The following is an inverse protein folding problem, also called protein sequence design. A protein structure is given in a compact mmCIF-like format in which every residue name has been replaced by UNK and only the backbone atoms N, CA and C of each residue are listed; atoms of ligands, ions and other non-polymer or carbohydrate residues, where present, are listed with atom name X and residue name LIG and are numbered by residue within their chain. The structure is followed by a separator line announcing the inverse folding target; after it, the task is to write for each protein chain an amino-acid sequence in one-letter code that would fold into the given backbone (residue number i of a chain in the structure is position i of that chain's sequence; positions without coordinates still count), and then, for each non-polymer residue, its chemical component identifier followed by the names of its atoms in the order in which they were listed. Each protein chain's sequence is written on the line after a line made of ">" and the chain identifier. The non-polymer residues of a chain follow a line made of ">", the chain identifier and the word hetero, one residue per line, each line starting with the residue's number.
data_IF_613944396331
#
_entry.id   IF_613944396331
#
_cell.length_a   1.000
_cell.length_b   1.000
_cell.length_c   1.000
_cell.angle_alpha   90.00
_cell.angle_beta   90.00
_cell.angle_gamma   90.00
#
_symmetry.space_group_name_H-M   'P 1'
#
loop_
_entity.id
_entity.type
_entity.pdbx_description
1 polymer ?
#
# COMPACT_ATOMS: atom_id res chain seq x y z
N UNK A 1 -2.16 -7.18 -18.90
CA UNK A 1 -1.84 -6.27 -18.61
C UNK A 1 -2.68 -5.21 -17.66
N UNK A 2 -2.64 -4.44 -16.81
CA UNK A 2 -3.51 -3.55 -17.01
C UNK A 2 -3.51 -2.45 -17.76
N UNK A 3 -4.97 -2.28 -17.53
CA UNK A 3 -5.53 -0.93 -18.94
C UNK A 3 -4.83 0.47 -18.65
N UNK A 4 -4.70 1.04 -19.37
CA UNK A 4 -4.25 2.67 -19.39
C UNK A 4 -5.21 3.14 -18.95
N UNK A 5 -6.38 3.00 -18.16
CA UNK A 5 -7.34 3.89 -17.63
C UNK A 5 -6.77 3.91 -15.63
N UNK A 6 -6.16 2.77 -15.63
CA UNK A 6 -4.99 2.41 -13.95
C UNK A 6 -4.61 4.19 -13.90
N UNK A 7 -3.99 4.05 -14.93
CA UNK A 7 -3.45 5.46 -14.97
C UNK A 7 -3.92 6.70 -15.12
N UNK A 8 -5.05 6.57 -15.30
CA UNK A 8 -5.45 8.31 -16.35
C UNK A 8 -6.10 8.45 -14.76
N UNK A 9 -6.22 8.07 -13.73
CA UNK A 9 -7.21 8.61 -12.58
C UNK A 9 -6.47 8.40 -11.48
N UNK A 10 -5.23 9.28 -11.12
CA UNK A 10 -4.48 8.80 -9.98
C UNK A 10 -5.02 9.41 -8.56
N UNK A 11 -5.39 8.67 -7.79
CA UNK A 11 -5.89 8.73 -6.26
C UNK A 11 -5.29 10.30 -5.49
N UNK A 12 -5.92 11.20 -5.14
CA UNK A 12 -5.67 12.13 -4.21
C UNK A 12 -5.22 11.18 -3.05
N UNK A 13 -4.06 11.56 -2.77
CA UNK A 13 -3.26 10.99 -1.55
C UNK A 13 -3.91 11.90 -0.45
N UNK A 14 -3.94 10.99 0.80
CA UNK A 14 -4.42 11.62 2.13
C UNK A 14 -4.31 10.94 3.07
N UNK A 15 -2.76 11.23 3.77
CA UNK A 15 -2.21 10.97 4.91
C UNK A 15 -3.46 10.68 5.98
N UNK A 16 -4.23 11.38 5.94
CA UNK A 16 -5.39 11.39 7.44
C UNK A 16 -6.42 10.67 6.88
N UNK A 17 -6.33 10.19 5.80
CA UNK A 17 -7.38 9.36 5.46
C UNK A 17 -7.62 8.04 6.57
N UNK A 18 -8.74 7.31 7.04
CA UNK A 18 -8.74 6.16 7.37
C UNK A 18 -9.09 6.47 8.87
N UNK A 19 -9.55 5.48 9.93
CA UNK A 19 -9.55 5.54 11.33
C UNK A 19 -8.71 4.63 11.69
N UNK A 20 -8.42 4.07 11.09
CA UNK A 20 -7.42 2.84 11.59
C UNK A 20 -5.86 4.17 12.20
N UNK A 21 -4.84 2.73 12.27
CA UNK A 21 -3.70 3.62 13.00
C UNK A 21 -2.53 3.42 11.85
N UNK A 22 -1.19 4.47 11.55
CA UNK A 22 -0.20 4.02 11.30
C UNK A 22 0.79 3.36 11.92
N UNK A 23 1.54 2.66 11.99
CA UNK A 23 2.83 2.02 12.88
C UNK A 23 3.55 2.25 12.49
N UNK A 24 5.46 2.57 13.02
CA UNK A 24 6.27 2.88 12.09
C UNK A 24 6.96 1.24 11.19
N UNK A 25 6.76 0.33 12.75
CA UNK A 25 6.98 -0.60 12.24
C UNK A 25 5.84 -2.18 12.72
N UNK A 26 5.75 -2.76 11.28
CA UNK A 26 4.83 -3.92 11.19
C UNK A 26 5.84 -5.29 11.17
N UNK A 27 6.44 -5.93 11.61
CA UNK A 27 7.63 -6.73 10.83
C UNK A 27 8.15 -6.25 10.59
N UNK A 28 9.05 -4.82 10.62
CA UNK A 28 10.20 -3.93 9.83
C UNK A 28 9.70 -3.06 8.73
N UNK A 29 8.53 -3.20 8.70
CA UNK A 29 7.93 -2.73 7.58
C UNK A 29 6.80 -1.40 8.09
N UNK A 30 6.60 -0.37 7.52
CA UNK A 30 5.49 0.67 8.14
C UNK A 30 4.56 -0.08 7.73
N UNK A 31 3.15 0.23 8.55
CA UNK A 31 1.77 -0.17 7.90
C UNK A 31 0.62 0.73 8.26
N UNK A 32 -0.34 0.60 7.91
CA UNK A 32 -2.03 0.90 7.93
C UNK A 32 -2.41 -0.42 8.81
N UNK A 33 -2.90 -0.39 9.97
CA UNK A 33 -3.66 -1.26 10.39
C UNK A 33 -4.78 -0.78 11.10
N UNK A 34 -5.95 -1.59 11.42
CA UNK A 34 -7.07 -1.48 11.50
C UNK A 34 -7.81 -2.82 11.88
N UNK A 35 -9.25 -2.14 12.69
CA UNK A 35 -9.67 -3.54 13.77
C UNK A 35 -8.44 -4.32 15.11
N UNK A 36 -8.95 -5.37 15.66
CA UNK A 36 -8.83 -5.56 16.99
C UNK A 36 -7.82 -6.35 16.81
N UNK A 37 -6.82 -6.55 17.78
CA UNK A 37 -5.58 -7.42 17.59
C UNK A 37 -5.81 -8.77 18.05
N UNK A 38 -7.12 -9.02 18.55
CA UNK A 38 -7.50 -10.41 18.80
C UNK A 38 -8.51 -10.59 18.16
N UNK A 39 -8.48 -10.49 16.92
CA UNK A 39 -9.49 -10.84 15.60
C UNK A 39 -8.83 -12.69 15.45
N UNK A 40 -9.61 -13.29 15.39
CA UNK A 40 -9.21 -14.64 14.97
C UNK A 40 -9.03 -14.86 13.39
N UNK A 41 -9.19 -14.27 12.83
CA UNK A 41 -8.28 -13.86 11.21
C UNK A 41 -7.23 -12.47 10.76
N UNK A 42 -7.11 -12.41 9.63
CA UNK A 42 -6.19 -11.11 9.41
C UNK A 42 -5.94 -11.45 8.12
N UNK A 43 -6.52 -10.11 7.50
CA UNK A 43 -6.59 -9.35 6.10
C UNK A 43 -5.32 -8.63 5.76
N UNK A 44 -4.52 -8.90 4.55
CA UNK A 44 -3.23 -8.36 4.36
C UNK A 44 -3.19 -7.80 2.99
N UNK A 45 -4.11 -6.16 2.94
CA UNK A 45 -4.18 -5.42 1.66
C UNK A 45 -3.09 -5.05 1.37
N UNK A 46 -3.04 -5.06 -0.08
CA UNK A 46 -1.87 -4.45 -1.04
C UNK A 46 -2.13 -3.59 -1.51
N UNK A 47 -1.13 -2.28 -1.83
CA UNK A 47 -1.32 -1.27 -2.33
C UNK A 47 -0.98 -1.36 -3.69
N UNK A 48 -1.67 -0.69 -5.10
CA UNK A 48 -1.05 -0.63 -6.07
C UNK A 48 0.21 0.48 -5.97
N UNK A 49 0.66 1.06 -7.37
CA UNK A 49 1.75 1.68 -7.42
C UNK A 49 1.70 2.94 -6.56
N UNK A 50 0.40 3.62 -6.19
CA UNK A 50 0.24 5.14 -5.49
C UNK A 50 0.16 4.86 -4.26
N UNK A 51 1.05 3.33 -3.46
CA UNK A 51 1.25 3.47 -2.25
C UNK A 51 -0.13 3.33 -1.18
N UNK A 52 -0.04 2.92 -0.04
CA UNK A 52 -0.72 2.75 0.99
C UNK A 52 -1.45 4.25 1.65
N UNK A 53 -1.10 5.32 1.37
CA UNK A 53 -1.75 6.22 1.59
C UNK A 53 -3.11 6.61 0.67
N UNK A 54 -3.48 5.85 -0.16
CA UNK A 54 -4.62 6.48 -0.90
C UNK A 54 -5.64 5.88 -0.19
N UNK A 55 -6.80 6.74 -0.62
CA UNK A 55 -7.96 6.87 0.51
C UNK A 55 -8.92 6.01 0.39
N UNK A 56 -9.10 5.08 -0.66
CA UNK A 56 -10.03 4.47 -0.82
C UNK A 56 -9.24 3.03 -0.32
N UNK A 57 -8.26 2.75 -0.33
CA UNK A 57 -7.53 1.77 0.35
C UNK A 57 -7.83 1.27 1.91
N UNK A 58 -7.87 2.50 2.17
CA UNK A 58 -8.03 2.40 3.83
C UNK A 58 -9.40 2.10 4.13
N UNK A 59 -9.92 3.28 3.26
CA UNK A 59 -11.55 2.84 3.44
C UNK A 59 -11.66 1.24 3.18
N UNK A 60 -11.44 0.41 2.13
CA UNK A 60 -11.39 -0.46 2.11
C UNK A 60 -11.15 -1.67 3.42
N UNK A 61 -9.94 -1.13 3.97
CA UNK A 61 -9.82 -1.64 4.95
C UNK A 61 -10.44 -1.58 6.10
N UNK A 62 -10.90 -0.50 6.47
CA UNK A 62 -11.88 -0.06 7.94
C UNK A 62 -13.02 -0.41 8.18
N UNK A 63 -13.25 -1.21 6.68
CA UNK A 63 -14.85 -1.72 6.20
C UNK A 63 -14.60 -3.20 6.37
N UNK A 64 -13.52 -3.53 5.80
CA UNK A 64 -13.07 -4.82 6.47
C UNK A 64 -12.79 -5.78 7.62
N UNK A 65 -11.86 -4.24 8.47
CA UNK A 65 -11.80 -4.49 10.05
C UNK A 65 -13.35 -4.49 10.33
N UNK A 66 -14.42 -3.49 10.64
CA UNK A 66 -15.74 -3.43 10.80
C UNK A 66 -16.70 -4.40 11.04
N UNK A 67 -15.84 -5.69 10.09
CA UNK A 67 -16.47 -6.81 9.58
C UNK A 67 -16.00 -7.95 10.84
N UNK A 68 -15.48 -7.84 11.32
CA UNK A 68 -14.34 -8.24 12.52
C UNK A 68 -12.71 -9.00 12.38
N UNK A 69 -12.06 -8.43 11.20
CA UNK A 69 -10.82 -9.46 10.95
C UNK A 69 -9.42 -8.00 11.40
N UNK A 70 -8.70 -8.41 11.72
CA UNK A 70 -7.17 -7.41 12.00
C UNK A 70 -6.98 -7.47 10.34
N UNK A 71 -6.93 -6.52 10.32
CA UNK A 71 -6.72 -5.85 8.38
C UNK A 71 -5.22 -4.98 8.81
N UNK A 72 -4.41 -5.20 8.04
CA UNK A 72 -2.87 -4.58 7.93
C UNK A 72 -2.49 -3.98 6.51
N UNK A 73 -2.91 -2.90 5.93
CA UNK A 73 -1.88 -2.68 4.53
C UNK A 73 -0.08 -2.32 5.14
N UNK A 74 0.58 -2.76 4.41
CA UNK A 74 1.93 -2.51 4.47
C UNK A 74 2.39 -1.82 3.35
N UNK A 75 3.44 -0.57 3.89
CA UNK A 75 4.16 0.11 2.86
C UNK A 75 5.12 -0.82 2.08
N UNK A 76 4.96 -1.52 1.27
CA UNK A 76 5.75 -2.30 0.50
C UNK A 76 6.42 -1.43 -0.80
N UNK A 77 6.16 -0.10 -0.73
CA UNK A 77 7.17 0.65 -1.55
C UNK A 77 7.90 1.55 -0.97
N UNK A 78 8.23 1.53 0.61
CA UNK A 78 8.87 2.31 1.80
C UNK A 78 9.07 3.60 1.44
N UNK A 79 7.79 4.17 1.12
CA UNK A 79 7.62 5.74 0.92
C UNK A 79 8.01 6.07 -0.53
N UNK A 80 7.92 5.22 -1.59
CA UNK A 80 8.23 5.69 -2.81
C UNK A 80 7.27 5.43 -3.69
N UNK A 81 6.14 5.67 -3.91
CA UNK A 81 5.16 5.25 -5.02
C UNK A 81 5.36 6.46 -6.06
N UNK A 82 4.74 5.92 -6.85
CA UNK A 82 4.37 6.41 -8.45
C UNK A 82 4.14 7.52 -8.17
N UNK A 83 4.68 8.94 -8.87
CA UNK A 83 3.91 10.16 -8.87
C UNK A 83 3.58 10.71 -10.20
N UNK A 84 2.39 10.67 -11.40
CA UNK A 84 2.62 10.65 -12.50
C UNK A 84 3.12 11.79 -13.18
N UNK A 85 2.54 13.10 -12.13
CA UNK A 85 3.79 14.48 -12.53
C UNK A 85 5.17 14.73 -12.63
N UNK A 86 5.89 13.30 -12.42
CA UNK A 86 6.92 13.49 -12.36
C UNK A 86 7.76 12.85 -13.74
N UNK A 87 7.65 13.89 -14.68
CA UNK A 87 7.71 13.54 -16.21
C UNK A 87 8.97 12.96 -16.43
N UNK A 88 10.26 13.17 -15.26
CA UNK A 88 12.01 12.85 -15.66
C UNK A 88 11.87 10.84 -15.10
N UNK A 89 10.86 10.89 -14.05
CA UNK A 89 10.58 9.45 -13.61
C UNK A 89 9.30 8.68 -14.42
N UNK A 90 8.82 8.29 -15.52
CA UNK A 90 7.99 7.96 -16.19
C UNK A 90 7.58 6.38 -15.39
N UNK A 91 6.38 5.64 -15.57
CA UNK A 91 5.92 4.41 -15.30
C UNK A 91 7.32 3.52 -15.24
N UNK A 92 7.41 3.34 -16.68
CA UNK A 92 8.83 2.10 -17.25
C UNK A 92 9.94 2.53 -16.31
N UNK A 93 10.40 3.70 -16.03
CA UNK A 93 11.71 3.86 -14.71
C UNK A 93 11.27 3.44 -13.30
N UNK A 94 10.01 4.07 -12.88
CA UNK A 94 9.77 3.52 -11.62
C UNK A 94 10.00 2.14 -11.36
N UNK A 95 9.27 1.29 -12.64
CA UNK A 95 9.16 -0.06 -11.94
C UNK A 95 10.79 -0.69 -12.18
N UNK A 96 11.49 -0.30 -12.60
CA UNK A 96 12.66 -1.28 -12.83
C UNK A 96 13.49 -0.69 -11.27
N UNK A 97 13.42 0.56 -10.69
CA UNK A 97 13.85 0.52 -9.79
C UNK A 97 13.19 -0.42 -8.23
N UNK A 98 11.82 -1.02 -8.38
CA UNK A 98 10.51 -1.68 -7.69
C UNK A 98 10.38 -2.76 -8.28
N UNK A 99 11.55 -3.05 -8.78
CA UNK A 99 11.57 -4.84 -9.01
C UNK A 99 11.72 -5.78 -8.17
N UNK A 100 11.27 -6.84 -8.01
CA UNK A 100 11.26 -8.00 -7.32
C UNK A 100 12.86 -8.45 -6.62
N UNK A 101 13.61 -8.07 -5.50
CA UNK A 101 14.74 -8.22 -4.70
C UNK A 101 15.20 -9.91 -4.69
N UNK A 102 15.53 -10.36 -5.94
CA UNK A 102 16.04 -11.99 -6.29
C UNK A 102 16.82 -12.33 -5.19
N UNK A 103 16.14 -12.52 -4.35
CA UNK A 103 16.85 -13.27 -2.49
C UNK A 103 17.84 -14.89 -2.85
N UNK A 104 18.00 -15.35 -4.46
CA UNK A 104 18.32 -16.43 -4.50
C UNK A 104 20.25 -16.15 -4.57
N UNK A 105 20.27 -15.03 -4.31
CA UNK A 105 22.29 -14.82 -4.07
C UNK A 105 22.44 -14.62 -2.75
N UNK A 106 22.27 -15.48 -1.58
CA UNK A 106 23.07 -15.50 -0.53
C UNK A 106 23.69 -16.67 -0.76
N UNK A 107 24.94 -16.82 -0.70
CA UNK A 107 25.92 -17.90 -0.59
C UNK A 107 25.63 -18.65 0.75
#
# INVERSE_FOLDING_TARGET
>A
MASPQCCANPPALNPAAGEGKVVDSFGGIKAYVAGAQDSKAAVVLISDVYGFEAPNLRKIADKVASSGYFVVVPDFLHGDPFVPENADRPIAVWIKEHTPVCYLLIP
#
